data_IF_351893981160
#
_entry.id   IF_351893981160
#
_cell.length_a   1.000
_cell.length_b   1.000
_cell.length_c   1.000
_cell.angle_alpha   90.00
_cell.angle_beta   90.00
_cell.angle_gamma   90.00
#
_symmetry.space_group_name_H-M   'P 1'
#
loop_
_entity.id
_entity.type
_entity.pdbx_description
1 polymer ?
#
# COMPACT_ATOMS: atom_id res chain seq x y z
N UNK A 1 -11.39 31.58 -10.98
CA UNK A 1 -10.80 31.93 -9.94
C UNK A 1 -9.21 30.78 -10.46
N UNK A 2 -8.30 30.87 -10.86
CA UNK A 2 -7.05 29.99 -11.43
C UNK A 2 -6.16 29.56 -9.70
N UNK A 3 -6.03 28.86 -9.08
CA UNK A 3 -4.98 28.63 -8.24
C UNK A 3 -3.74 28.23 -8.55
N UNK A 4 -2.42 29.22 -8.01
CA UNK A 4 -1.21 28.66 -8.57
C UNK A 4 -0.95 27.20 -7.41
N UNK A 5 -0.70 26.44 -8.01
CA UNK A 5 0.30 24.77 -8.06
C UNK A 5 1.40 24.80 -8.32
N UNK A 6 2.13 24.50 -7.86
CA UNK A 6 3.05 23.50 -8.65
C UNK A 6 3.30 22.13 -9.34
N UNK A 7 2.40 21.22 -8.26
CA UNK A 7 2.28 20.02 -8.52
C UNK A 7 0.76 19.99 -8.61
N UNK A 8 -0.17 19.13 -9.18
CA UNK A 8 -0.83 18.54 -8.91
C UNK A 8 -1.16 16.91 -8.94
N UNK A 9 -2.09 16.58 -8.12
CA UNK A 9 -1.33 14.88 -7.82
C UNK A 9 -3.63 14.54 -7.60
N UNK A 10 -3.36 13.50 -8.80
CA UNK A 10 -4.75 13.04 -8.98
C UNK A 10 -5.13 11.67 -7.97
N UNK A 11 -5.96 11.64 -7.57
CA UNK A 11 -6.02 10.58 -6.43
C UNK A 11 -5.58 10.91 -5.22
N UNK A 12 -6.39 10.71 -3.89
CA UNK A 12 -6.16 10.92 -2.93
C UNK A 12 -5.96 9.57 -1.95
N UNK A 13 -5.45 8.71 -2.27
CA UNK A 13 -4.94 7.22 -2.06
C UNK A 13 -3.75 7.17 -1.70
N UNK A 14 -3.43 6.03 -1.14
CA UNK A 14 -1.90 6.22 -0.49
C UNK A 14 -0.65 6.15 -1.00
N UNK A 15 -0.46 6.29 -2.48
CA UNK A 15 0.57 6.45 -3.21
C UNK A 15 0.16 8.42 -3.46
N UNK A 16 -0.91 8.88 -3.34
CA UNK A 16 -1.17 10.04 -4.13
C UNK A 16 -0.85 11.37 -2.71
N UNK A 17 -1.01 10.69 -1.70
CA UNK A 17 -1.01 11.30 -0.23
C UNK A 17 0.48 11.12 -0.12
N UNK A 18 1.51 10.07 -0.55
CA UNK A 18 2.81 9.56 -0.03
C UNK A 18 3.36 10.60 -0.84
N UNK A 19 2.81 10.61 -2.31
CA UNK A 19 4.01 11.73 -3.12
C UNK A 19 3.59 13.11 -2.59
N UNK A 20 2.69 13.59 -2.05
CA UNK A 20 2.30 14.93 -1.55
C UNK A 20 3.21 15.14 -0.24
N UNK A 21 3.31 14.43 0.44
CA UNK A 21 3.69 14.55 1.77
C UNK A 21 5.52 14.49 2.05
N UNK A 22 6.01 13.45 1.19
CA UNK A 22 7.23 13.68 0.39
C UNK A 22 7.33 15.18 -0.21
N UNK A 23 6.77 15.50 -1.23
CA UNK A 23 7.28 16.45 -1.78
C UNK A 23 7.70 17.53 -0.80
N UNK A 24 6.24 17.52 -0.09
CA UNK A 24 6.16 19.06 1.05
C UNK A 24 7.58 18.98 1.96
N UNK A 25 7.73 17.63 2.51
CA UNK A 25 9.09 17.69 3.25
C UNK A 25 10.27 17.61 2.67
N UNK A 26 10.62 17.45 1.12
CA UNK A 26 11.38 17.92 0.44
C UNK A 26 11.76 19.54 0.47
N UNK A 27 10.83 19.66 -0.22
CA UNK A 27 10.42 21.25 -0.05
C UNK A 27 10.93 21.95 1.43
N UNK A 28 10.28 21.86 2.52
CA UNK A 28 10.84 21.90 3.87
C UNK A 28 12.54 22.17 3.94
N UNK A 29 12.99 20.95 3.50
CA UNK A 29 14.01 20.54 3.76
C UNK A 29 15.27 21.34 3.18
N UNK A 30 14.79 22.08 1.63
CA UNK A 30 15.08 23.19 1.42
C UNK A 30 14.84 24.32 1.51
N UNK A 31 13.94 25.10 2.77
CA UNK A 31 13.67 25.98 2.70
C UNK A 31 12.72 26.92 1.46
N UNK A 32 12.24 26.07 0.37
CA UNK A 32 11.50 26.46 -0.77
C UNK A 32 10.39 26.19 0.06
N UNK A 33 9.00 27.12 -0.45
CA UNK A 33 7.36 26.60 -0.67
C UNK A 33 7.19 26.33 -1.95
N UNK A 34 6.44 25.44 -1.52
CA UNK A 34 5.56 24.76 -2.79
C UNK A 34 4.49 24.66 -2.73
N UNK A 35 3.54 25.06 -3.43
CA UNK A 35 1.79 24.73 -3.91
C UNK A 35 1.70 23.19 -4.35
N UNK A 36 1.31 22.65 -3.52
CA UNK A 36 0.89 21.14 -4.04
C UNK A 36 -0.69 21.13 -3.35
N UNK A 37 -1.58 20.60 -4.83
CA UNK A 37 -3.14 20.26 -4.84
C UNK A 37 -3.32 18.76 -5.18
N UNK A 38 -3.66 18.14 -3.70
CA UNK A 38 -4.31 16.50 -3.99
C UNK A 38 -5.94 16.65 -4.42
N UNK A 39 -6.02 16.18 -5.56
CA UNK A 39 -7.94 16.41 -5.99
C UNK A 39 -8.08 14.30 -5.47
N UNK A 40 -9.01 14.77 -4.75
CA UNK A 40 -9.71 13.22 -4.76
C UNK A 40 -11.03 13.39 -4.97
N UNK A 41 -11.84 12.30 -5.51
CA UNK A 41 -13.19 12.42 -6.04
C UNK A 41 -14.32 11.55 -4.91
N UNK A 42 -13.23 11.31 -4.06
CA UNK A 42 -14.33 11.01 -2.94
C UNK A 42 -14.88 12.22 -1.95
N UNK A 43 -15.76 11.74 -1.38
CA UNK A 43 -16.59 13.26 -0.25
C UNK A 43 -15.24 13.68 0.41
N UNK A 44 -14.81 12.73 0.80
CA UNK A 44 -13.35 12.21 1.50
C UNK A 44 -12.30 11.69 1.67
N UNK A 45 -10.83 12.47 1.93
CA UNK A 45 -10.06 11.56 2.03
C UNK A 45 -10.26 9.47 2.30
N UNK A 46 -9.79 9.00 1.47
CA UNK A 46 -10.50 7.37 1.85
C UNK A 46 -11.88 7.10 1.23
N UNK A 47 -12.77 7.25 1.28
CA UNK A 47 -14.00 7.20 0.68
C UNK A 47 -14.52 6.74 -0.17
N UNK A 48 -12.94 6.08 -1.12
CA UNK A 48 -13.13 4.73 -2.21
C UNK A 48 -11.78 4.09 -2.32
N UNK A 49 -11.56 4.29 -1.34
CA UNK A 49 -10.28 3.27 -0.95
C UNK A 49 -10.99 1.61 -0.81
N UNK A 50 -10.57 1.01 -1.29
CA UNK A 50 -10.90 -0.46 -1.02
C UNK A 50 -9.55 -1.19 -1.31
N UNK A 51 -9.36 -2.15 -0.02
CA UNK A 51 -8.02 -2.90 -0.08
C UNK A 51 -8.56 -3.67 0.88
N UNK A 52 -7.84 -4.95 0.74
CA UNK A 52 -7.88 -6.21 2.21
C UNK A 52 -7.12 -5.54 3.22
N UNK A 53 -5.95 -4.33 2.73
CA UNK A 53 -5.55 -3.73 4.15
C UNK A 53 -4.35 -4.76 4.79
N UNK A 54 -3.90 -5.32 4.13
CA UNK A 54 -2.55 -6.05 4.96
C UNK A 54 -1.02 -5.35 4.01
N UNK A 55 -0.67 -4.60 5.22
CA UNK A 55 0.17 -3.70 4.53
C UNK A 55 1.86 -4.00 5.25
N UNK A 56 2.98 -4.12 4.43
CA UNK A 56 4.29 -3.94 5.35
C UNK A 56 4.56 -2.21 5.60
N UNK A 57 4.44 -2.32 6.87
CA UNK A 57 4.88 -1.07 7.84
C UNK A 57 6.27 -0.19 7.49
N UNK A 58 7.20 -1.02 6.63
CA UNK A 58 8.68 -0.22 6.06
C UNK A 58 8.35 0.96 5.50
N UNK A 59 7.62 0.92 5.15
CA UNK A 59 6.95 2.34 3.47
C UNK A 59 6.15 3.51 4.34
N UNK A 60 5.24 3.28 5.60
CA UNK A 60 5.12 4.00 6.66
C UNK A 60 5.95 4.98 7.25
N UNK A 61 6.75 3.65 7.64
CA UNK A 61 8.02 4.02 8.93
C UNK A 61 8.89 5.08 7.84
N UNK A 62 9.31 4.61 6.83
CA UNK A 62 10.43 5.43 5.58
C UNK A 62 9.97 7.38 5.82
N UNK A 63 8.30 7.20 5.55
CA UNK A 63 7.89 8.23 5.09
C UNK A 63 7.41 9.22 6.56
N UNK A 64 7.19 8.51 7.74
CA UNK A 64 7.18 9.29 8.70
C UNK A 64 7.08 8.27 9.62
N UNK A 65 8.55 8.44 10.48
CA UNK A 65 8.93 7.60 11.49
C UNK A 65 8.34 7.47 12.83
N UNK A 66 7.42 8.57 13.03
CA UNK A 66 6.87 8.23 14.28
C UNK A 66 5.42 8.61 14.17
N UNK A 67 4.90 7.25 13.15
CA UNK A 67 3.49 7.22 12.62
C UNK A 67 2.97 6.35 13.74
N UNK A 68 3.15 6.10 14.22
CA UNK A 68 2.74 5.08 15.74
C UNK A 68 2.32 6.28 16.88
N UNK A 69 3.05 6.78 17.26
CA UNK A 69 3.14 8.32 18.08
C UNK A 69 1.88 9.00 17.57
N UNK A 70 1.60 9.54 16.40
CA UNK A 70 0.79 10.16 15.59
C UNK A 70 -0.83 9.69 15.13
N UNK A 71 -1.13 8.44 16.11
CA UNK A 71 -2.27 7.85 15.88
C UNK A 71 -2.76 6.93 14.77
N UNK A 72 -1.69 6.64 13.68
CA UNK A 72 -2.09 5.88 12.36
C UNK A 72 -2.93 4.43 12.80
N UNK A 73 -3.34 4.41 12.52
CA UNK A 73 -4.44 2.98 12.17
C UNK A 73 -4.45 1.73 12.40
N UNK A 74 -2.85 1.80 11.94
CA UNK A 74 -2.19 0.40 12.02
C UNK A 74 -1.60 -0.34 13.38
N UNK A 75 -3.02 -0.69 13.82
CA UNK A 75 -3.05 -1.46 15.29
C UNK A 75 -3.13 -2.96 15.28
N UNK A 76 -3.17 -3.91 14.34
CA UNK A 76 -3.28 -5.46 14.05
C UNK A 76 -2.31 -5.74 13.49
N UNK A 77 -1.37 -6.11 14.04
CA UNK A 77 -0.14 -7.53 13.24
C UNK A 77 -0.63 -8.30 12.97
N UNK A 78 0.39 -8.45 11.67
CA UNK A 78 -0.61 -10.16 11.30
C UNK A 78 0.82 -11.17 11.77
N UNK A 79 -0.07 -12.64 12.61
CA UNK A 79 0.73 -13.03 13.04
C UNK A 79 1.05 -14.10 12.03
N UNK A 80 0.22 -14.87 11.30
CA UNK A 80 -0.11 -16.17 10.53
C UNK A 80 -0.02 -15.67 9.26
N UNK A 81 0.13 -16.43 8.33
CA UNK A 81 -0.33 -16.33 6.71
C UNK A 81 -0.45 -17.71 6.64
N UNK A 82 -2.08 -17.87 5.92
CA UNK A 82 -2.57 -19.43 5.33
C UNK A 82 -2.92 -19.03 4.15
N UNK A 83 -2.04 -20.16 3.42
CA UNK A 83 -3.41 -20.50 1.55
C UNK A 83 -4.02 -21.54 1.73
N UNK A 84 -5.19 -21.80 0.95
CA UNK A 84 -6.01 -22.63 1.02
C UNK A 84 -6.07 -23.13 -0.11
N UNK A 85 -6.22 -24.40 -0.88
CA UNK A 85 -7.37 -24.59 -1.83
C UNK A 85 -8.31 -25.43 -2.46
N UNK A 86 -9.11 -24.37 -2.56
CA UNK A 86 -10.69 -25.17 -2.58
C UNK A 86 -10.68 -26.16 -3.66
N UNK A 87 -10.95 -27.41 -3.55
CA UNK A 87 -11.56 -28.08 -4.93
C UNK A 87 -12.78 -28.22 -4.27
N UNK A 88 -13.93 -27.93 -5.51
CA UNK A 88 -14.53 -29.13 -5.18
C UNK A 88 -15.04 -30.48 -5.30
N UNK A 89 -15.28 -30.97 -4.33
CA UNK A 89 -15.57 -32.63 -4.31
C UNK A 89 -16.00 -33.35 -5.32
N UNK A 90 -16.15 -32.76 -7.00
CA UNK A 90 -16.82 -33.59 -7.83
C UNK A 90 -15.67 -34.48 -8.27
N UNK A 91 -14.41 -34.40 -8.38
CA UNK A 91 -13.25 -35.24 -8.74
C UNK A 91 -12.31 -35.38 -7.99
N UNK A 92 -12.41 -35.85 -6.75
CA UNK A 92 -10.80 -36.20 -5.91
C UNK A 92 -9.86 -37.07 -6.65
N UNK A 93 -9.87 -37.07 -8.02
CA UNK A 93 -8.68 -38.43 -8.57
C UNK A 93 -7.74 -37.61 -9.51
N UNK A 94 -6.56 -36.25 -9.04
CA UNK A 94 -5.64 -36.40 -9.57
C UNK A 94 -4.71 -36.18 -8.38
N UNK A 95 -3.73 -37.26 -8.85
CA UNK A 95 -2.80 -37.51 -7.81
C UNK A 95 -1.84 -36.92 -7.76
N UNK A 96 -1.14 -35.75 -6.78
CA UNK A 96 0.63 -35.10 -6.29
C UNK A 96 1.17 -34.41 -7.96
N UNK A 97 0.79 -33.12 -7.72
CA UNK A 97 1.52 -32.58 -8.67
C UNK A 97 3.17 -32.04 -8.04
N UNK A 98 3.82 -32.27 -9.03
CA UNK A 98 5.45 -32.11 -8.86
C UNK A 98 5.43 -30.74 -8.53
N UNK A 99 6.48 -30.38 -7.24
CA UNK A 99 6.74 -28.98 -6.87
C UNK A 99 7.58 -28.67 -8.56
N UNK A 100 7.19 -27.39 -8.49
CA UNK A 100 7.97 -26.29 -9.74
C UNK A 100 7.00 -26.12 -11.13
N UNK A 101 6.97 -24.90 -10.59
CA UNK A 101 6.58 -23.87 -11.71
C UNK A 101 5.20 -22.91 -11.36
N UNK A 102 5.33 -22.20 -10.16
CA UNK A 102 4.75 -20.60 -10.35
C UNK A 102 5.88 -19.34 -10.16
N UNK A 103 6.29 -19.55 -10.59
CA UNK A 103 6.87 -18.18 -11.45
C UNK A 103 6.69 -17.15 -12.34
N UNK A 104 5.91 -16.18 -12.36
CA UNK A 104 6.39 -14.74 -13.01
C UNK A 104 5.03 -13.84 -13.05
N UNK A 105 4.61 -13.23 -11.85
CA UNK A 105 3.95 -12.03 -11.36
C UNK A 105 4.05 -11.99 -9.64
N UNK A 106 4.45 -10.73 -9.39
CA UNK A 106 5.20 -10.11 -7.85
C UNK A 106 4.17 -10.23 -6.89
N UNK A 107 3.94 -11.46 -6.75
CA UNK A 107 3.48 -12.30 -5.13
C UNK A 107 4.41 -12.87 -4.40
N UNK A 108 4.91 -11.84 -3.55
CA UNK A 108 6.13 -12.60 -2.58
C UNK A 108 5.38 -13.80 -1.27
N UNK A 109 5.67 -15.12 -2.25
CA UNK A 109 5.39 -16.01 -1.47
C UNK A 109 6.97 -16.44 -1.41
N UNK A 110 6.89 -16.30 0.18
CA UNK A 110 8.98 -16.93 0.02
C UNK A 110 9.07 -17.96 0.76
N UNK A 111 9.40 -19.18 0.22
CA UNK A 111 9.40 -20.35 0.52
C UNK A 111 11.51 -20.23 0.44
N UNK A 112 11.65 -19.87 1.21
CA UNK A 112 13.18 -20.82 1.20
C UNK A 112 13.01 -20.98 2.36
N UNK A 113 13.81 -22.52 2.53
CA UNK A 113 13.68 -23.59 3.37
C UNK A 113 15.06 -23.80 3.10
N UNK A 114 16.51 -23.65 3.51
CA UNK A 114 17.31 -24.23 4.27
C UNK A 114 18.49 -23.43 5.25
#
# INVERSE_FOLDING_TARGET
MVHPFHVVIVGGGPTGLTAAIRLKQMAAGKGVEIGVCVLEKGSEMGARILSGAVIDPLAITELIPDWTEKGASLTVDVTEDRASRLVIRLVQRARSLPSRRFMNCSTSAAVMRS
#
